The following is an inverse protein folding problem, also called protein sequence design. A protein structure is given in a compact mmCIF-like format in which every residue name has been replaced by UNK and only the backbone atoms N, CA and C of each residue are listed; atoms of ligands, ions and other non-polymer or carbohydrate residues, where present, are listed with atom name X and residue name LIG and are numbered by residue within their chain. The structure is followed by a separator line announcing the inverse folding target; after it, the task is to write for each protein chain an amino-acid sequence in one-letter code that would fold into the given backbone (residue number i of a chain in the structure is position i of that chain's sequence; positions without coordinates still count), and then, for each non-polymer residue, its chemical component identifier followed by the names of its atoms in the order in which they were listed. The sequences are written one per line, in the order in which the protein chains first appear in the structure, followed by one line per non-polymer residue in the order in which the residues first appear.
data_IF_003383840755
#
_entry.id   IF_003383840755
#
_cell.length_a   1.000
_cell.length_b   1.000
_cell.length_c   1.000
_cell.angle_alpha   90.00
_cell.angle_beta   90.00
_cell.angle_gamma   90.00
#
_symmetry.space_group_name_H-M   'P 1'
#
loop_
_entity.id
_entity.type
_entity.pdbx_description
1 polymer ?
#
# COMPACT_ATOMS: atom_id res chain seq x y z
N UNK A 1 6.68 3.24 -8.74
CA UNK A 1 6.33 4.17 -9.94
C UNK A 1 7.94 4.28 -10.48
N UNK A 2 8.36 4.54 -11.30
CA UNK A 2 9.86 4.58 -12.07
C UNK A 2 10.01 5.74 -11.83
N UNK A 3 10.78 6.68 -11.31
CA UNK A 3 11.24 8.36 -10.82
C UNK A 3 11.34 9.12 -12.00
N UNK A 4 11.37 8.90 -13.26
CA UNK A 4 10.84 9.97 -14.55
C UNK A 4 9.46 10.27 -14.63
N UNK A 5 8.61 8.88 -13.95
CA UNK A 5 6.92 9.35 -14.00
C UNK A 5 6.37 9.47 -12.67
N UNK A 6 7.10 9.52 -11.72
CA UNK A 6 6.57 10.47 -10.30
C UNK A 6 5.58 11.53 -10.47
N UNK A 7 4.73 12.12 -9.72
CA UNK A 7 3.83 12.91 -9.24
C UNK A 7 3.20 13.30 -10.71
N UNK A 8 2.78 12.36 -11.93
CA UNK A 8 1.80 12.38 -12.43
C UNK A 8 0.44 11.25 -12.24
N UNK A 9 0.37 11.21 -10.78
CA UNK A 9 -0.80 10.75 -10.44
C UNK A 9 -1.33 8.99 -10.79
N UNK A 10 -0.08 8.55 -11.38
CA UNK A 10 0.07 6.82 -11.64
C UNK A 10 0.08 5.50 -10.67
N UNK A 11 0.61 6.27 -9.50
CA UNK A 11 0.93 6.32 -8.59
C UNK A 11 -0.69 5.74 -7.94
N UNK A 12 -1.59 7.20 -7.96
CA UNK A 12 -2.93 6.90 -7.25
C UNK A 12 -4.06 5.71 -8.69
N UNK A 13 -3.90 5.96 -9.76
CA UNK A 13 -4.66 5.73 -10.70
C UNK A 13 -3.89 4.19 -10.47
N UNK A 14 -2.76 2.87 -10.07
CA UNK A 14 -2.89 2.11 -9.65
C UNK A 14 -3.79 1.34 -8.22
N UNK A 15 -3.34 2.29 -7.87
CA UNK A 15 -4.14 2.24 -6.54
C UNK A 15 -5.36 1.96 -6.12
N UNK A 16 -6.12 3.20 -7.44
CA UNK A 16 -7.65 2.79 -7.11
C UNK A 16 -7.96 1.79 -7.76
N UNK A 17 -7.26 1.39 -9.14
CA UNK A 17 -7.55 0.06 -9.70
C UNK A 17 -7.46 -1.08 -8.93
N UNK A 18 -6.83 -1.69 -7.94
CA UNK A 18 -6.19 -2.19 -7.01
C UNK A 18 -7.48 -2.68 -6.03
N UNK A 19 -7.90 -1.39 -5.56
CA UNK A 19 -9.12 -1.21 -4.88
C UNK A 19 -10.31 -1.10 -4.97
N UNK A 20 -10.99 -1.22 -6.15
CA UNK A 20 -11.75 -1.61 -7.07
C UNK A 20 -11.71 -2.98 -7.38
N UNK A 21 -10.52 -3.91 -7.89
CA UNK A 21 -10.51 -5.18 -7.13
C UNK A 21 -10.86 -6.25 -6.56
N UNK A 22 -9.77 -5.53 -5.13
CA UNK A 22 -10.65 -6.03 -3.92
C UNK A 22 -12.09 -5.76 -3.73
N UNK A 23 -13.06 -4.71 -3.63
CA UNK A 23 -14.17 -4.96 -3.93
C UNK A 23 -15.01 -5.52 -4.84
N UNK A 24 -14.63 -5.58 -6.04
CA UNK A 24 -15.02 -7.10 -7.03
C UNK A 24 -15.13 -8.45 -6.72
N UNK A 25 -14.22 -8.63 -5.97
CA UNK A 25 -13.55 -9.88 -5.01
C UNK A 25 -14.04 -10.09 -3.74
N UNK A 26 -14.65 -9.10 -3.00
CA UNK A 26 -15.33 -9.01 -2.02
C UNK A 26 -14.27 -9.54 -1.19
N UNK A 27 -13.19 -9.04 -0.87
CA UNK A 27 -11.76 -8.67 -0.29
C UNK A 27 -11.99 -7.83 0.88
N UNK A 28 -12.12 -8.44 2.47
CA UNK A 28 -12.49 -7.92 3.01
C UNK A 28 -11.09 -7.23 4.05
N UNK A 29 -10.24 -7.48 3.70
CA UNK A 29 -9.51 -6.89 4.38
C UNK A 29 -7.80 -6.46 3.22
N UNK A 30 -7.63 -5.67 3.36
CA UNK A 30 -6.16 -5.25 2.68
C UNK A 30 -5.19 -4.40 3.50
N UNK A 31 -4.01 -5.04 3.55
CA UNK A 31 -2.85 -3.94 4.64
C UNK A 31 -2.01 -3.50 2.82
N UNK A 32 -1.00 -2.32 4.03
CA UNK A 32 0.06 -1.95 2.69
C UNK A 32 0.77 -1.29 4.10
N UNK A 33 2.15 -1.96 4.01
CA UNK A 33 3.54 -0.96 4.48
C UNK A 33 4.42 -0.35 4.24
N UNK A 34 4.72 0.94 4.74
CA UNK A 34 5.51 1.62 3.93
C UNK A 34 6.19 2.45 5.11
N UNK A 35 7.92 2.94 4.77
CA UNK A 35 8.23 3.53 5.91
C UNK A 35 7.84 4.80 6.26
N UNK A 36 7.64 5.26 7.44
CA UNK A 36 7.42 6.27 8.08
C UNK A 36 7.92 7.13 7.27
N UNK A 37 9.49 7.70 6.67
CA UNK A 37 9.95 8.60 5.93
C UNK A 37 9.03 8.56 4.72
N UNK A 38 8.26 8.38 4.34
CA UNK A 38 7.45 8.42 2.88
C UNK A 38 5.93 9.41 3.17
N UNK A 39 6.03 10.16 3.43
CA UNK A 39 4.81 10.62 3.67
C UNK A 39 3.84 11.33 1.93
N UNK A 40 4.43 10.81 1.09
CA UNK A 40 3.30 10.75 -0.31
C UNK A 40 3.14 9.62 -0.45
N UNK A 41 3.45 8.42 0.18
CA UNK A 41 3.02 7.07 -0.04
C UNK A 41 1.77 6.91 1.15
N UNK A 42 2.06 7.53 2.56
CA UNK A 42 1.05 8.17 3.01
C UNK A 42 -0.56 8.30 2.76
N UNK A 43 0.01 9.78 2.28
CA UNK A 43 -1.37 10.35 1.75
C UNK A 43 -1.75 9.73 0.58
N UNK A 44 -1.04 8.78 -0.15
CA UNK A 44 -1.89 8.16 -1.05
C UNK A 44 -2.37 7.23 -0.96
N UNK A 45 -1.77 6.68 0.28
CA UNK A 45 -3.38 5.65 0.91
C UNK A 45 -3.85 5.84 1.33
N UNK A 46 -4.09 7.29 2.28
CA UNK A 46 -5.12 8.03 3.09
C UNK A 46 -6.46 8.36 2.06
N UNK A 47 -5.75 8.55 0.66
CA UNK A 47 -6.73 9.27 -0.34
C UNK A 47 -7.56 7.65 -0.97
N UNK A 48 -7.03 6.40 -0.66
CA UNK A 48 -7.37 5.60 -1.18
C UNK A 48 -8.61 4.72 -0.10
N UNK A 49 -8.50 5.31 1.02
CA UNK A 49 -9.35 4.82 2.23
C UNK A 49 -8.78 4.16 3.32
N UNK A 50 -7.42 3.73 2.77
CA UNK A 50 -6.46 3.05 3.92
C UNK A 50 -6.47 4.02 5.38
N UNK A 51 -5.99 3.70 6.70
CA UNK A 51 -6.06 4.34 7.60
C UNK A 51 -4.71 3.70 7.98
N UNK A 52 -3.98 4.59 8.90
CA UNK A 52 -3.12 4.62 10.14
C UNK A 52 -3.18 2.91 10.95
N UNK A 53 -2.69 1.83 10.83
CA UNK A 53 -3.13 1.13 12.11
C UNK A 53 -1.76 1.17 12.62
N UNK A 54 -1.86 1.10 14.10
CA UNK A 54 -0.52 1.04 14.89
C UNK A 54 0.14 -0.76 14.54
N UNK A 55 1.29 -0.91 14.54
CA UNK A 55 2.34 -1.35 13.22
C UNK A 55 2.06 -3.14 14.40
N UNK A 56 0.99 -4.01 13.34
CA UNK A 56 1.53 -5.32 13.44
C UNK A 56 2.39 -5.60 12.41
N UNK A 57 3.41 -6.42 13.03
CA UNK A 57 4.76 -6.14 12.22
C UNK A 57 4.34 -8.00 11.91
N UNK A 58 3.51 -7.82 10.78
CA UNK A 58 3.44 -8.75 9.42
C UNK A 58 5.30 -8.79 8.90
N UNK A 59 6.59 -9.12 9.37
CA UNK A 59 7.42 -9.78 9.29
C UNK A 59 7.53 -11.03 9.17
N UNK A 60 7.41 -11.42 7.53
CA UNK A 60 7.82 -12.74 7.45
C UNK A 60 9.61 -12.37 7.24
N UNK A 61 10.21 -13.24 8.60
CA UNK A 61 11.48 -13.12 8.57
C UNK A 61 12.12 -15.02 8.35
N UNK A 62 12.83 -14.51 7.54
CA UNK A 62 13.58 -15.70 7.02
C UNK A 62 14.45 -16.69 8.22
N UNK A 63 14.00 -17.68 8.92
CA UNK A 63 14.55 -18.52 9.71
C UNK A 63 15.92 -19.06 8.77
N UNK A 64 17.27 -18.19 8.83
CA UNK A 64 18.43 -19.30 8.76
C UNK A 64 17.96 -20.90 8.25
N UNK A 65 18.47 -21.69 7.87
CA UNK A 65 17.99 -23.34 7.45
C UNK A 65 17.92 -23.80 8.43
N UNK A 66 16.99 -24.90 8.79
CA UNK A 66 17.29 -26.01 9.20
C UNK A 66 17.91 -27.29 7.69
#
# INVERSE_FOLDING_TARGET
VDPGFRSQGIGGKLLRQAVQLFRQRNVTFAAVWTRENNPQAVRLYEEAGFRRTEQLVLTWLPLPGR
#
